data_IF_400715178793
#
_entry.id   IF_400715178793
#
_cell.length_a   1.000
_cell.length_b   1.000
_cell.length_c   1.000
_cell.angle_alpha   90.00
_cell.angle_beta   90.00
_cell.angle_gamma   90.00
#
_symmetry.space_group_name_H-M   'P 1'
#
loop_
_entity.id
_entity.type
_entity.pdbx_description
1 polymer ?
#
# COMPACT_ATOMS: atom_id res chain seq x y z
N UNK A 1 -4.17 3.35 5.55
CA UNK A 1 -4.29 3.09 6.81
C UNK A 1 -4.80 1.77 7.58
N UNK A 2 -5.63 1.89 7.76
CA UNK A 2 -6.14 0.25 8.58
C UNK A 2 -6.17 -0.32 7.95
N UNK A 3 -7.07 -0.80 6.83
CA UNK A 3 -6.81 -1.74 5.77
C UNK A 3 -5.92 -2.36 5.03
N UNK A 4 -4.80 -1.55 4.81
CA UNK A 4 -3.62 -2.09 4.47
C UNK A 4 -2.48 -2.82 5.48
N UNK A 5 -2.98 -2.01 6.57
CA UNK A 5 -2.15 -2.21 7.72
C UNK A 5 -3.40 -3.73 8.17
N UNK A 6 -3.92 -4.40 8.26
CA UNK A 6 -4.97 -5.48 8.26
C UNK A 6 -4.19 -6.42 7.32
N UNK A 7 -4.37 -6.18 6.10
CA UNK A 7 -3.77 -7.69 4.67
C UNK A 7 -2.19 -7.60 5.17
N UNK A 8 -1.39 -6.73 5.53
CA UNK A 8 -0.06 -6.86 6.13
C UNK A 8 -0.19 -7.44 6.81
N UNK A 9 -1.24 -7.37 7.96
CA UNK A 9 -0.69 -8.79 9.14
C UNK A 9 -1.40 -9.69 9.09
N UNK A 10 -1.98 -9.63 8.03
CA UNK A 10 -2.95 -11.12 7.30
C UNK A 10 -1.62 -12.05 6.75
N UNK A 11 -1.03 -10.89 5.90
CA UNK A 11 0.61 -11.99 4.99
C UNK A 11 1.24 -12.37 6.29
N UNK A 12 2.05 -11.62 7.07
CA UNK A 12 2.59 -11.57 8.22
C UNK A 12 2.04 -13.06 9.35
N UNK A 13 0.43 -12.87 9.75
CA UNK A 13 -0.04 -13.80 10.41
C UNK A 13 -0.02 -15.06 9.26
N UNK A 14 -0.29 -14.94 8.58
CA UNK A 14 0.08 -16.84 7.08
C UNK A 14 1.55 -17.04 7.29
N UNK A 15 2.19 -16.39 7.01
CA UNK A 15 3.80 -16.63 6.72
C UNK A 15 4.45 -16.73 8.46
N UNK A 16 3.70 -16.59 9.43
CA UNK A 16 4.35 -17.24 10.75
C UNK A 16 3.66 -18.29 11.04
N UNK A 17 2.26 -18.49 10.62
CA UNK A 17 1.19 -19.64 10.94
C UNK A 17 2.32 -20.74 10.12
N UNK A 18 2.44 -20.39 8.71
CA UNK A 18 3.37 -21.48 7.71
C UNK A 18 4.67 -22.26 8.43
N UNK A 19 5.95 -21.38 9.02
CA UNK A 19 6.52 -21.35 9.43
C UNK A 19 6.92 -21.96 10.67
N UNK A 20 5.76 -21.56 11.91
CA UNK A 20 5.72 -21.81 12.91
C UNK A 20 5.67 -23.00 14.04
N UNK A 21 4.65 -23.68 13.26
CA UNK A 21 4.41 -25.02 13.93
C UNK A 21 5.57 -26.31 13.50
N UNK A 22 5.94 -26.16 12.40
CA UNK A 22 6.95 -27.60 12.35
C UNK A 22 8.16 -27.28 12.99
N UNK A 23 8.72 -25.55 13.13
CA UNK A 23 10.11 -25.12 13.23
C UNK A 23 9.78 -24.98 14.68
N UNK A 24 9.17 -24.89 15.56
CA UNK A 24 8.81 -24.65 16.54
C UNK A 24 8.72 -26.22 17.94
N UNK A 25 8.64 -27.15 16.96
CA UNK A 25 8.42 -28.10 17.28
C UNK A 25 9.45 -28.70 17.14
N UNK A 26 10.79 -28.51 15.85
CA UNK A 26 11.92 -28.98 15.83
C UNK A 26 12.89 -28.53 16.77
N UNK A 27 12.78 -27.09 17.29
CA UNK A 27 13.26 -26.20 17.82
C UNK A 27 13.04 -26.43 19.35
N UNK A 28 12.25 -26.48 19.51
CA UNK A 28 11.64 -27.50 21.17
C UNK A 28 12.36 -28.71 21.42
N UNK A 29 12.87 -29.57 20.26
CA UNK A 29 12.89 -31.20 20.25
C UNK A 29 14.54 -31.18 20.60
N UNK A 30 15.47 -30.01 20.22
CA UNK A 30 16.78 -29.82 20.74
C UNK A 30 17.29 -28.67 21.86
N UNK A 31 15.75 -29.08 22.18
CA UNK A 31 16.13 -27.85 23.68
C UNK A 31 15.93 -26.15 23.77
N UNK A 32 15.63 -25.55 22.88
CA UNK A 32 15.70 -24.12 22.42
C UNK A 32 14.40 -23.54 23.25
N UNK A 33 14.69 -22.76 24.09
CA UNK A 33 13.68 -21.67 24.56
C UNK A 33 12.59 -21.13 23.50
N UNK A 34 11.05 -21.27 24.05
CA UNK A 34 10.16 -20.63 22.51
C UNK A 34 10.69 -18.74 22.54
N UNK A 35 11.34 -18.38 22.85
CA UNK A 35 11.43 -16.74 22.66
C UNK A 35 13.08 -17.28 21.86
N UNK A 36 13.86 -18.29 22.07
CA UNK A 36 15.10 -18.44 21.00
C UNK A 36 14.77 -18.35 19.90
N UNK A 37 13.56 -19.63 19.69
CA UNK A 37 12.84 -20.34 18.28
C UNK A 37 12.60 -19.10 17.64
N UNK A 38 11.34 -18.69 18.01
CA UNK A 38 11.11 -17.57 17.97
C UNK A 38 12.29 -16.03 17.34
N UNK A 39 12.71 -15.86 17.79
CA UNK A 39 13.61 -14.93 17.42
C UNK A 39 14.72 -15.35 16.07
N UNK A 40 15.32 -16.88 16.58
CA UNK A 40 16.44 -16.81 15.52
C UNK A 40 16.09 -17.54 14.64
N UNK A 41 14.75 -18.63 14.45
CA UNK A 41 14.42 -19.51 13.48
C UNK A 41 13.00 -18.77 12.63
N UNK A 42 11.93 -18.78 13.67
CA UNK A 42 10.63 -18.70 12.91
C UNK A 42 11.03 -17.23 12.53
N UNK A 43 11.35 -16.05 13.15
CA UNK A 43 10.91 -14.75 12.67
C UNK A 43 11.35 -14.61 11.09
N UNK A 44 12.99 -14.66 11.45
CA UNK A 44 13.88 -14.10 10.41
C UNK A 44 13.27 -15.46 8.77
N UNK A 45 12.94 -16.50 9.29
CA UNK A 45 11.97 -17.13 7.87
C UNK A 45 11.05 -17.08 7.30
N UNK A 46 9.89 -16.47 8.18
CA UNK A 46 8.74 -15.41 7.87
C UNK A 46 9.07 -14.29 7.58
N UNK A 47 9.47 -13.86 7.79
CA UNK A 47 10.03 -12.13 7.26
C UNK A 47 10.53 -12.80 5.49
N UNK A 48 11.31 -13.49 5.76
CA UNK A 48 11.77 -14.33 4.04
C UNK A 48 10.75 -14.44 3.06
N UNK A 49 9.66 -15.08 3.71
CA UNK A 49 8.40 -15.31 3.18
C UNK A 49 7.58 -14.50 2.43
N UNK A 50 7.56 -12.80 3.68
CA UNK A 50 6.65 -12.20 3.27
C UNK A 50 7.22 -10.90 2.64
N UNK A 51 8.86 -10.88 2.38
CA UNK A 51 9.14 -9.67 1.84
C UNK A 51 8.96 -9.61 0.15
N UNK A 52 9.03 -10.89 -0.62
CA UNK A 52 8.59 -10.85 -2.29
C UNK A 52 7.47 -10.11 -2.16
N UNK A 53 5.77 -10.54 -1.54
CA UNK A 53 4.83 -10.38 -1.31
C UNK A 53 4.72 -8.69 -1.57
N UNK A 54 5.17 -8.29 -0.21
CA UNK A 54 5.26 -6.94 -0.05
C UNK A 54 6.06 -5.73 -0.93
N UNK A 55 6.98 -6.71 -2.04
CA UNK A 55 8.02 -6.09 -2.40
C UNK A 55 7.23 -6.17 -4.17
N UNK A 56 6.40 -6.92 -4.22
CA UNK A 56 5.59 -6.90 -5.64
C UNK A 56 4.51 -5.82 -5.07
N UNK A 57 3.56 -5.66 -3.88
CA UNK A 57 2.82 -4.30 -3.84
C UNK A 57 3.11 -3.33 -3.43
N UNK A 58 4.14 -3.49 -2.88
CA UNK A 58 5.00 -2.25 -3.70
C UNK A 58 5.26 -1.13 -5.15
N UNK A 59 5.81 -2.31 -5.45
CA UNK A 59 6.26 -1.99 -7.06
C UNK A 59 4.43 -1.68 -7.87
N UNK A 60 3.73 -2.19 -7.07
CA UNK A 60 2.29 -2.25 -8.01
C UNK A 60 2.01 -0.85 -7.36
N UNK A 61 1.84 -0.37 -6.50
CA UNK A 61 1.66 0.93 -5.78
C UNK A 61 2.15 2.03 -6.57
N UNK A 62 3.79 1.90 -6.96
CA UNK A 62 4.41 2.63 -7.61
C UNK A 62 3.81 2.66 -8.87
N UNK A 63 3.65 1.62 -9.58
CA UNK A 63 2.70 1.61 -11.31
C UNK A 63 1.74 2.44 -11.06
N UNK A 64 0.54 2.15 -10.15
CA UNK A 64 -0.53 2.80 -10.30
C UNK A 64 -0.31 4.41 -9.94
N UNK A 65 0.17 4.97 -9.17
CA UNK A 65 0.32 6.66 -8.57
C UNK A 65 1.31 6.61 -10.04
N UNK A 66 2.51 6.50 -10.68
CA UNK A 66 3.48 6.78 -11.70
C UNK A 66 2.20 7.00 -12.74
N UNK A 67 0.94 6.22 -13.26
CA UNK A 67 0.09 6.36 -14.35
C UNK A 67 -0.23 7.94 -13.98
N UNK A 68 -0.88 7.96 -12.58
CA UNK A 68 -1.91 8.61 -12.81
C UNK A 68 -1.29 10.26 -12.56
N UNK A 69 0.05 10.23 -11.79
CA UNK A 69 1.17 11.62 -12.01
C UNK A 69 1.32 11.50 -13.72
N UNK A 70 1.46 10.79 -14.50
CA UNK A 70 2.13 11.09 -15.71
C UNK A 70 1.01 11.62 -16.68
N UNK A 71 -0.35 11.26 -16.23
CA UNK A 71 -1.33 12.05 -17.44
C UNK A 71 -1.80 13.42 -16.60
N UNK A 72 -1.98 13.41 -14.82
CA UNK A 72 -2.28 14.36 -14.57
C UNK A 72 -1.86 15.43 -14.47
N UNK A 73 -0.44 15.61 -14.20
CA UNK A 73 0.03 16.67 -14.25
C UNK A 73 0.76 17.36 -15.06
N UNK A 74 0.84 17.02 -16.35
CA UNK A 74 1.29 17.48 -17.87
C UNK A 74 0.06 17.93 -18.03
N UNK A 75 -1.60 17.59 -17.51
CA UNK A 75 -2.81 18.00 -18.27
C UNK A 75 -3.13 19.40 -17.14
N UNK A 76 -2.54 19.00 -16.18
CA UNK A 76 -3.07 20.16 -15.78
C UNK A 76 -1.92 21.86 -15.62
N UNK A 77 -1.06 21.09 -15.84
CA UNK A 77 0.32 22.02 -16.13
C UNK A 77 0.06 22.45 -17.41
N UNK A 78 0.12 22.40 -18.32
CA UNK A 78 -0.45 22.66 -19.75
C UNK A 78 -1.62 23.78 -19.50
N UNK A 79 -2.71 23.36 -19.45
CA UNK A 79 -3.78 24.57 -18.40
C UNK A 79 -3.10 25.63 -17.89
N UNK A 80 -2.27 25.18 -16.98
CA UNK A 80 -1.92 26.36 -16.34
C UNK A 80 -1.07 27.41 -16.92
N UNK A 81 -0.11 26.49 -17.95
CA UNK A 81 1.02 27.38 -18.25
C UNK A 81 0.39 28.59 -19.38
N UNK A 82 -0.48 28.06 -20.07
CA UNK A 82 -1.52 28.80 -21.19
C UNK A 82 -2.31 30.37 -20.30
N UNK A 83 -2.87 29.90 -19.20
CA UNK A 83 -3.45 30.61 -18.49
C UNK A 83 -2.44 31.80 -18.40
N UNK A 84 -1.54 31.16 -17.55
CA UNK A 84 -0.58 32.14 -16.82
C UNK A 84 0.24 33.35 -17.65
N UNK A 85 0.45 32.61 -19.01
CA UNK A 85 0.85 33.32 -20.45
C UNK A 85 -0.52 34.21 -20.55
N UNK A 86 -1.81 33.80 -20.61
CA UNK A 86 -2.78 34.71 -20.75
C UNK A 86 -2.79 36.11 -20.21
N UNK A 87 -2.36 35.82 -18.55
CA UNK A 87 -2.82 36.76 -17.50
C UNK A 87 -1.55 37.01 -17.01
N UNK A 88 -0.15 36.80 -17.49
CA UNK A 88 0.78 37.45 -17.01
C UNK A 88 1.04 37.26 -15.66
N UNK A 89 0.22 36.30 -14.92
CA UNK A 89 -0.13 35.99 -13.60
C UNK A 89 0.60 34.27 -12.63
N UNK A 90 1.94 34.26 -13.05
CA UNK A 90 2.05 32.91 -12.86
C UNK A 90 1.71 32.23 -11.42
N UNK A 91 2.19 33.04 -10.43
CA UNK A 91 2.29 32.69 -8.78
C UNK A 91 0.89 31.97 -8.65
N UNK A 92 -0.20 32.96 -9.26
CA UNK A 92 -1.56 33.12 -8.30
C UNK A 92 -2.42 31.92 -9.39
N UNK A 93 -2.20 31.07 -10.41
CA UNK A 93 -2.54 30.82 -11.26
C UNK A 93 -1.78 29.22 -10.76
N UNK A 94 -1.13 29.29 -10.52
CA UNK A 94 -0.26 27.93 -10.12
C UNK A 94 -0.83 27.51 -8.58
N UNK A 95 -1.08 28.73 -8.18
CA UNK A 95 -1.40 28.57 -6.92
C UNK A 95 -2.91 27.44 -6.64
N UNK A 96 -3.62 28.34 -7.54
CA UNK A 96 -5.30 27.67 -7.70
C UNK A 96 -5.00 26.43 -8.03
N UNK A 97 -4.62 25.99 -9.72
CA UNK A 97 -3.55 24.86 -9.83
C UNK A 97 -3.25 23.46 -8.69
N UNK A 98 -2.26 24.30 -7.86
CA UNK A 98 -2.13 23.14 -6.84
C UNK A 98 -3.30 23.00 -5.63
N UNK A 99 -4.05 23.91 -5.25
CA UNK A 99 -5.36 23.92 -4.38
C UNK A 99 -6.57 22.66 -5.41
N UNK A 100 -6.71 22.88 -6.37
CA UNK A 100 -7.47 21.87 -7.36
C UNK A 100 -7.13 20.73 -7.11
N UNK A 101 -5.56 20.17 -7.59
CA UNK A 101 -5.36 19.13 -7.60
C UNK A 101 -5.61 18.38 -6.05
N UNK A 102 -5.15 19.06 -4.87
CA UNK A 102 -5.64 18.55 -3.70
C UNK A 102 -6.63 18.34 -3.61
N UNK A 103 -7.63 19.85 -3.94
CA UNK A 103 -9.08 19.05 -4.19
C UNK A 103 -10.19 17.82 -4.78
N UNK A 104 -9.07 17.25 -6.04
CA UNK A 104 -9.33 16.35 -6.73
C UNK A 104 -8.57 15.13 -6.06
N UNK A 105 -7.55 15.49 -6.01
CA UNK A 105 -6.98 13.64 -4.81
C UNK A 105 -8.16 13.31 -3.51
N UNK A 106 -8.02 14.70 -2.61
CA UNK A 106 -8.74 14.74 -1.34
C UNK A 106 -10.32 13.77 -2.03
N UNK A 107 -11.09 14.47 -3.36
CA UNK A 107 -12.23 13.66 -3.49
C UNK A 107 -12.52 12.22 -3.99
N UNK A 108 -10.99 12.19 -4.67
CA UNK A 108 -10.87 11.23 -5.29
C UNK A 108 -10.66 9.66 -3.87
N UNK A 109 -10.09 10.12 -2.99
CA UNK A 109 -9.75 9.53 -1.71
C UNK A 109 -11.20 9.28 -1.12
N UNK A 110 -11.84 10.10 -1.04
CA UNK A 110 -13.54 10.11 -0.31
C UNK A 110 -14.53 9.40 -1.14
N UNK A 111 -14.71 9.39 -2.69
CA UNK A 111 -15.32 8.84 -3.19
C UNK A 111 -14.38 7.45 -3.28
N UNK A 112 -13.70 6.78 -3.43
CA UNK A 112 -12.93 5.54 -3.37
C UNK A 112 -13.29 4.57 -1.77
N UNK A 113 -13.20 5.90 -1.03
CA UNK A 113 -13.52 5.37 0.56
C UNK A 113 -15.54 5.01 0.96
N UNK A 114 -15.60 5.68 0.21
CA UNK A 114 -17.18 5.59 -0.16
C UNK A 114 -17.59 4.41 -0.29
N UNK A 115 -17.05 4.07 -1.70
CA UNK A 115 -17.34 3.14 -2.51
C UNK A 115 -16.98 1.73 -2.11
N UNK A 116 -15.60 2.00 -0.98
CA UNK A 116 -14.87 0.93 -0.04
C UNK A 116 -16.17 0.57 1.00
N UNK A 117 -16.83 1.37 1.59
CA UNK A 117 -17.62 1.17 2.31
C UNK A 117 -19.35 0.24 2.09
N UNK A 118 -19.53 0.86 0.98
CA UNK A 118 -20.76 0.31 -0.37
C UNK A 118 -20.49 -1.07 -0.70
N UNK A 119 -19.75 -1.19 -0.74
CA UNK A 119 -18.97 -2.78 -1.39
C UNK A 119 -18.34 -3.72 -0.70
N UNK A 120 -17.77 -3.41 0.83
CA UNK A 120 -17.45 -4.09 1.98
C UNK A 120 -18.40 -5.25 1.82
N UNK A 121 -17.93 -6.92 1.18
CA UNK A 121 -18.58 -7.89 1.14
C UNK A 121 -17.96 -8.83 2.18
N UNK A 122 -18.51 -8.76 3.43
CA UNK A 122 -17.50 -9.50 4.37
C UNK A 122 -17.25 -11.14 3.94
N UNK A 123 -15.87 -11.43 3.76
CA UNK A 123 -15.91 -12.74 3.03
C UNK A 123 -14.99 -12.88 2.03
N UNK A 124 -14.91 -12.11 0.81
CA UNK A 124 -14.49 -12.26 -0.59
C UNK A 124 -12.63 -11.59 -0.70
N UNK A 125 -11.87 -12.10 0.53
CA UNK A 125 -10.52 -11.85 0.02
C UNK A 125 -9.95 -13.02 0.59
N UNK A 126 -10.22 -14.30 0.28
CA UNK A 126 -9.81 -15.45 0.90
C UNK A 126 -9.94 -16.25 -1.04
N UNK A 127 -8.93 -16.78 -1.55
CA UNK A 127 -8.73 -17.55 -2.89
C UNK A 127 -8.42 -16.85 -4.36
N UNK A 128 -7.41 -16.64 -4.20
CA UNK A 128 -6.69 -17.07 -5.66
C UNK A 128 -5.67 -17.71 -5.50
N UNK A 129 -5.53 -18.70 -5.74
CA UNK A 129 -4.21 -19.57 -6.02
C UNK A 129 -2.92 -19.21 -5.72
#
# INVERSE_FOLDING_TARGET
GLNSGAYQAEYLRGALQSVGEGQMTAARAIGMSKWLAVRSIILPQALRLVLPAWSNEAIAMLKYTAVVFLIAVPDLMGQAKILSSRYFAPIPIYMIVAVFYIVLVGATYLLLRQLERKLHIPGLTGETH
#
